data_IF_491190335404
#
_entry.id   IF_491190335404
#
_cell.length_a   1.000
_cell.length_b   1.000
_cell.length_c   1.000
_cell.angle_alpha   90.00
_cell.angle_beta   90.00
_cell.angle_gamma   90.00
#
_symmetry.space_group_name_H-M   'P 1'
#
loop_
_entity.id
_entity.type
_entity.pdbx_description
1 polymer ?
#
# COMPACT_ATOMS: atom_id res chain seq x y z
N UNK A 1 -13.71 22.18 24.58
CA UNK A 1 -13.07 20.71 24.41
C UNK A 1 -14.50 20.24 23.60
N UNK A 2 -13.92 20.40 22.56
CA UNK A 2 -15.55 20.27 21.05
C UNK A 2 -15.20 18.07 20.79
N UNK A 3 -16.21 17.76 21.39
CA UNK A 3 -16.29 16.59 21.25
C UNK A 3 -16.86 16.36 19.80
N UNK A 4 -16.36 15.44 18.98
CA UNK A 4 -16.69 15.04 17.68
C UNK A 4 -18.10 14.58 17.67
N UNK A 5 -18.61 14.97 16.93
CA UNK A 5 -20.30 14.36 16.93
C UNK A 5 -20.11 12.21 16.44
N UNK A 6 -20.80 11.60 17.32
CA UNK A 6 -20.83 10.35 17.27
C UNK A 6 -20.99 10.15 15.51
N UNK A 7 -21.48 10.53 14.50
CA UNK A 7 -21.44 10.64 12.95
C UNK A 7 -19.99 10.45 12.73
N UNK A 8 -19.07 11.77 13.31
CA UNK A 8 -17.99 11.71 12.53
C UNK A 8 -17.52 10.48 12.99
N UNK A 9 -17.12 10.20 13.87
CA UNK A 9 -16.17 8.96 14.59
C UNK A 9 -16.35 7.25 13.81
N UNK A 10 -18.20 7.35 13.53
CA UNK A 10 -18.43 6.31 13.07
C UNK A 10 -17.87 6.19 11.45
N UNK A 11 -18.19 7.49 10.50
CA UNK A 11 -17.42 7.63 9.86
C UNK A 11 -15.57 7.39 9.42
N UNK A 12 -15.39 7.95 10.42
CA UNK A 12 -13.89 7.81 10.40
C UNK A 12 -13.54 6.37 10.60
N UNK A 13 -14.13 5.54 11.48
CA UNK A 13 -14.05 3.45 11.73
C UNK A 13 -14.57 3.10 10.10
N UNK A 14 -15.45 3.45 10.11
CA UNK A 14 -15.91 2.78 8.45
C UNK A 14 -14.98 3.47 7.25
N UNK A 15 -14.45 4.67 7.15
CA UNK A 15 -13.28 4.50 6.38
C UNK A 15 -11.72 3.68 6.81
N UNK A 16 -11.52 3.41 8.05
CA UNK A 16 -10.52 2.50 8.20
C UNK A 16 -10.39 1.53 8.24
N UNK A 17 -11.74 1.00 8.26
CA UNK A 17 -11.71 -0.99 8.63
C UNK A 17 -11.87 -1.10 6.86
N UNK A 18 -11.99 0.10 5.76
CA UNK A 18 -12.58 -0.06 4.39
C UNK A 18 -11.05 -0.12 3.74
N UNK A 19 -10.15 0.93 4.48
CA UNK A 19 -8.44 0.45 4.28
C UNK A 19 -7.81 -0.03 4.45
N UNK A 20 -7.77 -1.10 5.92
CA UNK A 20 -7.47 -2.52 5.51
C UNK A 20 -8.39 -3.33 4.58
N UNK A 21 -9.68 -3.39 4.15
CA UNK A 21 -9.63 -4.22 3.67
C UNK A 21 -9.61 -4.42 2.26
N UNK A 22 -9.05 -2.78 1.75
CA UNK A 22 -8.30 -2.74 0.04
C UNK A 22 -6.94 -3.10 0.48
N UNK A 23 -6.34 -3.15 1.64
CA UNK A 23 -4.62 -3.58 1.74
C UNK A 23 -4.57 -4.86 1.93
N UNK A 24 -5.63 -5.93 2.82
CA UNK A 24 -5.28 -6.99 2.54
C UNK A 24 -5.85 -7.68 1.01
N UNK A 25 -6.76 -6.99 0.36
CA UNK A 25 -7.39 -7.43 -1.03
C UNK A 25 -6.20 -7.30 -1.97
N UNK A 26 -5.23 -6.41 -1.95
CA UNK A 26 -4.32 -6.05 -2.46
C UNK A 26 -3.38 -7.20 -2.70
N UNK A 27 -3.04 -7.19 -1.20
CA UNK A 27 -1.72 -8.23 -0.56
C UNK A 27 -2.26 -9.42 -0.93
N UNK A 28 -3.98 -10.00 -0.64
CA UNK A 28 -4.25 -11.48 -1.82
C UNK A 28 -4.25 -11.20 -3.35
N UNK A 29 -4.46 -10.37 -3.50
CA UNK A 29 -4.18 -10.16 -5.32
C UNK A 29 -2.53 -10.64 -5.69
N UNK A 30 -2.03 -10.09 -4.86
CA UNK A 30 -0.37 -10.34 -5.34
C UNK A 30 0.34 -12.14 -4.75
N UNK A 31 -0.62 -12.57 -3.70
CA UNK A 31 -0.33 -13.87 -3.67
C UNK A 31 -0.60 -14.85 -4.52
N UNK A 32 -1.99 -14.69 -5.55
CA UNK A 32 -2.74 -15.18 -6.09
C UNK A 32 -1.32 -15.58 -7.62
N UNK A 33 -1.15 -14.03 -7.80
CA UNK A 33 0.11 -13.58 -8.76
C UNK A 33 1.09 -14.18 -8.56
N UNK A 34 1.56 -14.10 -7.82
CA UNK A 34 2.97 -15.53 -7.67
C UNK A 34 2.69 -16.80 -7.36
N UNK A 35 1.65 -17.12 -6.83
CA UNK A 35 1.52 -19.05 -7.36
C UNK A 35 0.87 -19.46 -8.94
N UNK A 36 0.78 -18.47 -9.52
CA UNK A 36 0.30 -18.33 -10.98
C UNK A 36 1.59 -18.69 -11.78
N UNK A 37 2.50 -17.43 -11.16
CA UNK A 37 3.72 -17.12 -11.91
C UNK A 37 5.14 -17.81 -11.44
N UNK A 38 5.59 -18.96 -13.11
CA UNK A 38 6.77 -19.47 -12.62
C UNK A 38 7.90 -18.86 -12.59
N UNK A 39 8.05 -17.58 -13.35
CA UNK A 39 8.98 -16.44 -13.43
C UNK A 39 9.23 -15.78 -11.79
N UNK A 40 8.25 -16.14 -10.99
CA UNK A 40 8.35 -15.06 -10.16
C UNK A 40 9.05 -15.39 -8.85
N UNK A 41 8.68 -17.25 -8.88
CA UNK A 41 8.70 -18.33 -8.48
C UNK A 41 10.56 -18.53 -8.41
N UNK A 42 10.63 -18.51 -9.55
CA UNK A 42 12.27 -19.23 -10.29
C UNK A 42 12.89 -17.41 -9.48
N UNK A 43 12.59 -16.46 -9.58
CA UNK A 43 13.50 -15.59 -9.19
C UNK A 43 13.09 -15.40 -7.60
N UNK A 44 12.33 -15.88 -6.72
CA UNK A 44 12.82 -15.72 -5.33
C UNK A 44 14.20 -17.16 -5.45
N UNK A 45 13.63 -18.26 -5.76
CA UNK A 45 14.82 -19.03 -5.34
C UNK A 45 15.95 -19.08 -5.87
N UNK A 46 16.13 -18.28 -6.79
CA UNK A 46 17.64 -18.19 -7.80
C UNK A 46 18.27 -16.57 -6.80
N UNK A 47 17.32 -15.57 -6.55
CA UNK A 47 18.11 -14.61 -6.31
C UNK A 47 18.84 -14.48 -4.72
N UNK A 48 20.13 -14.22 -4.67
CA UNK A 48 21.16 -14.49 -3.43
C UNK A 48 20.76 -13.14 -2.74
N UNK A 49 20.06 -12.04 -3.05
CA UNK A 49 19.58 -11.16 -2.17
C UNK A 49 18.86 -10.99 -1.06
N UNK A 50 17.98 -12.28 -1.60
CA UNK A 50 16.28 -12.70 -0.85
C UNK A 50 17.00 -13.47 0.70
N UNK A 51 16.69 -13.18 1.89
CA UNK A 51 17.35 -13.95 2.53
C UNK A 51 16.25 -15.22 3.08
N UNK A 52 17.06 -16.52 3.43
CA UNK A 52 16.89 -17.96 3.81
C UNK A 52 15.13 -17.62 4.42
N UNK A 53 14.73 -17.09 5.05
CA UNK A 53 13.51 -16.79 6.04
C UNK A 53 12.45 -15.95 5.01
N UNK A 54 13.10 -15.50 4.13
CA UNK A 54 11.75 -14.50 3.43
C UNK A 54 11.55 -15.59 1.82
N UNK A 55 12.32 -16.29 1.77
CA UNK A 55 12.12 -17.25 0.52
C UNK A 55 10.74 -18.64 1.48
N UNK A 56 10.98 -18.62 2.74
CA UNK A 56 10.08 -19.71 3.03
C UNK A 56 8.72 -18.66 3.75
N UNK A 57 8.80 -17.91 3.11
CA UNK A 57 7.28 -16.80 3.94
C UNK A 57 6.00 -17.05 2.87
N UNK A 58 4.87 -17.56 3.69
CA UNK A 58 4.08 -18.43 3.27
C UNK A 58 2.62 -17.01 2.58
N UNK A 59 3.21 -15.69 2.48
CA UNK A 59 2.38 -14.46 2.26
C UNK A 59 3.53 -13.89 0.85
N UNK A 60 3.94 -14.70 0.44
CA UNK A 60 4.54 -13.95 -0.56
C UNK A 60 3.72 -13.77 -2.13
N UNK A 61 3.63 -12.80 -2.34
CA UNK A 61 3.03 -11.81 -3.42
C UNK A 61 3.81 -11.41 -4.70
N UNK A 62 3.34 -11.50 -6.24
CA UNK A 62 4.20 -10.58 -6.91
C UNK A 62 2.95 -9.36 -7.69
N UNK A 63 3.84 -8.38 -7.98
CA UNK A 63 3.17 -7.19 -8.30
C UNK A 63 3.35 -7.41 -9.58
N UNK A 64 2.55 -7.93 -10.91
CA UNK A 64 2.82 -8.22 -12.04
C UNK A 64 2.00 -7.06 -13.23
N UNK A 65 1.20 -6.05 -12.27
CA UNK A 65 0.61 -4.89 -13.24
C UNK A 65 -0.77 -5.38 -13.29
N UNK A 66 -1.40 -6.36 -13.05
CA UNK A 66 -2.84 -7.17 -13.04
C UNK A 66 -4.28 -6.17 -12.12
N UNK A 67 -3.08 -5.93 -11.07
CA UNK A 67 -4.36 -5.24 -9.73
C UNK A 67 -5.36 -4.20 -10.51
N UNK A 68 -4.60 -3.50 -10.70
CA UNK A 68 -4.79 -1.96 -11.47
C UNK A 68 -6.13 -2.50 -12.38
N UNK A 69 -6.08 -3.16 -13.03
CA UNK A 69 -7.05 -3.53 -14.07
C UNK A 69 -8.39 -4.21 -13.24
N UNK A 70 -8.43 -5.13 -12.61
CA UNK A 70 -9.28 -5.59 -11.83
C UNK A 70 -10.30 -4.45 -10.90
N UNK A 71 -9.65 -3.24 -10.89
CA UNK A 71 -10.55 -2.88 -9.98
C UNK A 71 -11.23 -1.23 -11.13
N UNK A 72 -12.78 -1.51 -10.36
CA UNK A 72 -13.41 -0.72 -11.45
C UNK A 72 -12.97 0.76 -11.51
N UNK A 73 -13.15 1.34 -12.90
CA UNK A 73 -13.12 2.90 -13.12
C UNK A 73 -13.14 3.96 -12.00
N UNK A 74 -12.14 4.80 -11.90
CA UNK A 74 -11.87 5.91 -11.11
C UNK A 74 -13.47 6.29 -11.12
N UNK A 75 -14.27 6.65 -11.97
CA UNK A 75 -15.60 7.38 -12.64
C UNK A 75 -16.23 7.06 -11.40
N UNK A 76 -16.44 5.55 -11.15
CA UNK A 76 -17.23 4.90 -10.61
C UNK A 76 -16.72 5.14 -9.47
N UNK A 77 -18.12 5.47 -8.53
CA UNK A 77 -17.66 5.44 -6.88
C UNK A 77 -17.05 4.52 -5.66
N UNK A 78 -17.20 3.09 -6.46
CA UNK A 78 -16.52 2.59 -5.99
C UNK A 78 -15.15 2.31 -6.26
N UNK A 79 -15.16 1.99 -7.78
CA UNK A 79 -13.34 2.21 -7.98
C UNK A 79 -12.68 3.35 -7.22
N UNK A 80 -13.33 4.82 -7.59
CA UNK A 80 -12.68 5.88 -7.03
C UNK A 80 -12.47 5.68 -5.32
N UNK A 81 -13.47 4.88 -4.57
CA UNK A 81 -12.95 4.56 -3.15
C UNK A 81 -11.75 3.44 -2.76
N UNK A 82 -11.51 2.96 -4.01
CA UNK A 82 -10.94 1.76 -3.49
C UNK A 82 -9.20 2.11 -4.02
N UNK A 83 -9.05 3.23 -5.11
CA UNK A 83 -7.86 3.83 -5.48
C UNK A 83 -7.56 4.58 -4.13
N UNK A 84 -8.87 5.49 -3.98
CA UNK A 84 -8.76 6.83 -2.68
C UNK A 84 -7.64 6.18 -1.51
N UNK A 85 -8.24 4.75 -1.22
CA UNK A 85 -7.81 4.24 -0.17
C UNK A 85 -6.49 3.36 -0.76
N UNK A 86 -6.30 2.47 -1.56
CA UNK A 86 -4.80 2.52 -1.89
C UNK A 86 -3.65 3.57 -1.69
N UNK A 87 -4.13 4.95 -1.90
CA UNK A 87 -3.46 5.96 -2.60
C UNK A 87 -3.06 6.30 -1.47
N UNK A 88 -4.32 6.85 -0.33
CA UNK A 88 -4.13 6.36 0.88
C UNK A 88 -2.93 5.78 2.20
N UNK A 89 -2.79 4.53 1.52
CA UNK A 89 -2.28 3.68 1.81
C UNK A 89 -0.44 3.57 1.44
N UNK A 90 -0.45 4.24 0.22
CA UNK A 90 0.89 4.62 -0.54
C UNK A 90 1.14 3.14 -1.15
N UNK A 91 0.16 2.22 -1.54
CA UNK A 91 0.08 1.36 -2.29
C UNK A 91 0.29 1.70 -4.18
N UNK A 92 -0.50 2.47 -4.06
CA UNK A 92 -0.22 3.14 -5.42
C UNK A 92 0.09 4.53 -5.07
N UNK A 93 0.86 5.20 -6.04
CA UNK A 93 1.35 6.20 -6.64
C UNK A 93 -0.02 7.45 -6.84
N UNK A 94 0.25 8.94 -7.37
CA UNK A 94 -0.88 9.72 -7.55
C UNK A 94 -1.06 9.56 -8.99
N UNK A 95 -0.26 8.93 -10.07
CA UNK A 95 -0.24 8.26 -11.23
C UNK A 95 -1.07 7.38 -11.25
N UNK A 96 -1.77 6.28 -10.32
CA UNK A 96 -1.93 5.16 -10.01
C UNK A 96 -1.21 4.12 -10.11
N UNK A 97 0.14 3.98 -10.45
CA UNK A 97 1.03 3.12 -10.47
C UNK A 97 1.00 2.56 -9.02
N UNK A 98 1.07 0.94 -8.78
CA UNK A 98 1.71 0.56 -7.97
C UNK A 98 2.85 0.95 -7.75
N UNK A 99 3.33 0.61 -6.15
CA UNK A 99 4.94 1.29 -5.93
C UNK A 99 5.64 -0.08 -6.14
N UNK A 100 4.97 -1.30 -6.00
CA UNK A 100 5.74 -2.72 -6.43
C UNK A 100 5.68 -3.00 -7.47
N UNK A 101 5.12 -2.76 -8.87
CA UNK A 101 5.51 -2.71 -10.22
C UNK A 101 6.40 -3.55 -10.48
N UNK A 102 6.26 -5.35 -10.63
CA UNK A 102 6.79 -5.86 -11.05
C UNK A 102 8.50 -6.32 -10.05
N UNK A 103 7.76 -6.19 -8.96
CA UNK A 103 8.23 -6.59 -7.93
C UNK A 103 7.52 -8.05 -7.54
N UNK A 104 8.86 -9.29 -6.92
CA UNK A 104 7.87 -10.09 -5.41
C UNK A 104 8.12 -9.53 -4.36
N UNK A 105 7.24 -9.41 -3.46
CA UNK A 105 6.49 -9.07 -2.54
C UNK A 105 6.46 -9.87 -1.46
N UNK A 106 7.36 -9.42 -0.17
CA UNK A 106 7.03 -10.26 1.00
C UNK A 106 6.16 -9.53 2.42
N UNK A 107 5.14 -9.70 2.72
CA UNK A 107 4.48 -8.62 3.42
C UNK A 107 5.14 -9.00 5.01
N UNK A 108 4.78 -8.31 5.69
CA UNK A 108 4.89 -8.25 7.49
C UNK A 108 3.58 -8.29 8.10
N UNK A 109 3.05 -9.34 9.02
CA UNK A 109 1.77 -8.82 9.44
C UNK A 109 1.57 -8.32 11.22
N UNK A 110 0.56 -8.05 11.93
CA UNK A 110 0.18 -7.26 13.05
C UNK A 110 -0.08 -8.66 12.87
N UNK A 111 0.03 -9.06 14.82
CA UNK A 111 -1.11 -10.16 15.51
C UNK A 111 -2.19 -10.48 14.98
N UNK A 112 -3.00 -9.14 14.59
CA UNK A 112 -4.55 -9.25 14.00
C UNK A 112 -4.58 -9.58 12.22
N UNK A 113 -3.58 -10.05 11.56
CA UNK A 113 -3.34 -10.48 10.79
C UNK A 113 -3.20 -9.27 9.59
N UNK A 114 -3.59 -8.03 9.67
CA UNK A 114 -3.37 -6.84 9.02
C UNK A 114 -1.62 -6.79 8.87
N UNK A 115 -1.18 -6.46 7.45
CA UNK A 115 -0.40 -6.22 6.55
C UNK A 115 0.07 -4.67 7.37
N UNK A 116 1.18 -5.13 8.58
CA UNK A 116 1.96 -3.95 8.55
C UNK A 116 2.76 -3.18 7.85
N UNK A 117 4.11 -3.76 7.11
CA UNK A 117 4.91 -3.75 5.60
C UNK A 117 4.95 -4.49 4.94
N UNK A 118 5.49 -4.16 3.83
CA UNK A 118 6.27 -5.16 3.00
C UNK A 118 7.50 -4.85 2.34
N UNK A 119 8.52 -5.81 2.00
CA UNK A 119 9.50 -5.17 1.12
C UNK A 119 9.40 -6.23 -0.11
N UNK A 120 10.02 -5.21 -0.99
CA UNK A 120 9.49 -6.11 -2.71
C UNK A 120 10.87 -6.22 -3.20
N UNK A 121 11.04 -7.28 -4.24
CA UNK A 121 12.48 -7.36 -4.92
C UNK A 121 11.86 -6.96 -6.64
N UNK A 122 12.58 -6.54 -7.11
CA UNK A 122 12.20 -6.52 -8.96
C UNK A 122 12.59 -7.75 -9.62
N UNK A 123 11.90 -8.00 -10.00
CA UNK A 123 12.18 -9.48 -11.11
C UNK A 123 12.31 -8.43 -12.08
N UNK A 124 13.58 -9.24 -12.90
CA UNK A 124 14.17 -8.73 -13.95
C UNK A 124 15.18 -7.51 -14.19
N UNK A 125 15.28 -6.88 -15.47
CA UNK A 125 16.21 -5.47 -15.41
C UNK A 125 15.89 -4.69 -15.12
N UNK A 126 16.25 -4.26 -14.24
CA UNK A 126 16.71 -2.85 -13.42
C UNK A 126 16.86 -1.85 -14.26
N UNK A 127 16.62 -0.59 -14.34
CA UNK A 127 16.52 0.49 -15.27
C UNK A 127 17.83 1.40 -14.15
N UNK A 128 18.75 1.87 -14.77
CA UNK A 128 19.45 3.13 -14.13
C UNK A 128 19.57 3.68 -12.69
N UNK A 129 17.72 4.23 -12.67
CA UNK A 129 17.42 5.06 -11.64
C UNK A 129 16.09 4.14 -10.76
N UNK A 130 15.77 2.89 -11.21
CA UNK A 130 15.04 2.50 -10.47
C UNK A 130 15.63 1.76 -9.49
N UNK A 131 14.81 1.72 -8.24
CA UNK A 131 15.10 0.57 -7.01
C UNK A 131 15.47 -1.02 -7.57
N UNK A 132 15.95 -1.57 -6.92
CA UNK A 132 16.15 -2.69 -7.16
C UNK A 132 15.26 -3.37 -5.93
N UNK A 133 15.04 -2.87 -4.39
CA UNK A 133 14.34 -3.28 -3.50
C UNK A 133 13.28 -2.32 -3.06
N UNK A 134 12.77 -2.05 -2.59
CA UNK A 134 11.24 -1.24 -2.55
C UNK A 134 10.78 -1.61 -1.38
N UNK A 135 10.92 -0.45 -0.54
CA UNK A 135 9.94 -0.99 1.31
C UNK A 135 9.02 -0.07 1.08
N UNK A 136 7.75 -1.09 1.89
CA UNK A 136 6.44 0.20 2.49
C UNK A 136 6.31 0.14 3.81
N UNK A 137 5.56 0.91 4.22
CA UNK A 137 5.56 0.79 5.69
C UNK A 137 3.98 1.14 5.58
N UNK A 138 3.25 0.61 5.87
CA UNK A 138 1.14 1.22 6.39
C UNK A 138 1.57 2.52 7.04
N UNK A 139 0.89 3.88 6.47
CA UNK A 139 0.53 4.86 7.31
C UNK A 139 -0.21 4.48 8.43
N UNK A 140 0.46 5.13 9.69
CA UNK A 140 0.25 5.14 11.11
C UNK A 140 -1.22 5.84 10.97
N UNK A 141 -2.49 5.36 11.44
CA UNK A 141 -3.85 6.85 11.37
C UNK A 141 -3.02 8.49 11.99
N UNK A 142 -2.14 8.15 12.72
CA UNK A 142 -1.65 9.40 13.11
C UNK A 142 -1.05 10.13 12.25
N UNK A 143 -0.26 10.16 11.19
CA UNK A 143 0.40 10.64 10.13
C UNK A 143 -0.58 11.48 9.30
N UNK A 144 -1.49 11.22 9.25
CA UNK A 144 -2.18 12.55 8.55
C UNK A 144 -2.81 13.30 9.77
N UNK A 145 -2.94 13.09 10.87
CA UNK A 145 -3.03 13.95 11.94
C UNK A 145 -1.87 14.97 11.70
N UNK A 146 -1.25 14.10 11.71
CA UNK A 146 0.11 15.39 12.15
C UNK A 146 0.52 16.52 10.88
N UNK A 147 0.03 15.74 9.60
CA UNK A 147 0.14 16.69 8.12
C UNK A 147 -0.28 17.58 8.32
N UNK A 148 -1.90 17.12 8.91
CA UNK A 148 -3.06 17.94 8.64
C UNK A 148 -2.83 18.96 9.50
N UNK A 149 -2.82 18.60 10.65
CA UNK A 149 -1.88 19.94 11.91
C UNK A 149 -0.83 20.91 11.25
N UNK A 150 0.49 20.39 10.33
CA UNK A 150 1.04 20.89 10.26
C UNK A 150 0.33 22.00 8.91
N UNK A 151 0.22 21.98 7.96
CA UNK A 151 -0.65 22.62 6.69
C UNK A 151 -1.73 23.56 7.19
N UNK A 152 -2.00 22.92 8.93
CA UNK A 152 -3.32 24.04 9.16
C UNK A 152 -2.25 25.15 9.57
N UNK A 153 -1.28 24.33 10.53
CA UNK A 153 -0.78 25.95 11.43
C UNK A 153 -0.12 26.78 10.25
N UNK A 154 0.98 26.28 9.38
CA UNK A 154 0.78 27.49 8.01
C UNK A 154 -0.20 28.24 7.78
N UNK A 155 -1.32 27.95 7.15
CA UNK A 155 -2.37 28.46 6.85
C UNK A 155 -3.09 29.70 8.02
N UNK A 156 -2.68 29.09 9.18
CA UNK A 156 -2.95 30.16 10.22
C UNK A 156 -2.25 31.23 10.50
N UNK A 157 -0.64 30.50 10.17
CA UNK A 157 0.06 31.80 10.32
C UNK A 157 0.48 32.86 9.19
N UNK A 158 0.25 32.01 8.24
CA UNK A 158 -0.39 33.07 6.67
C UNK A 158 -1.47 34.03 6.59
N UNK A 159 -2.30 34.27 7.74
CA UNK A 159 -3.22 35.24 7.51
C UNK A 159 -2.91 35.47 8.79
N UNK A 160 -1.70 35.96 10.05
CA UNK A 160 -1.64 36.78 10.90
C UNK A 160 -0.91 37.73 10.03
N UNK A 161 -0.40 37.94 9.40
CA UNK A 161 0.74 38.85 8.37
C UNK A 161 -0.34 39.88 7.77
N UNK A 162 -1.39 39.99 7.50
CA UNK A 162 -2.37 40.75 6.85
C UNK A 162 -3.46 41.67 7.79
#
# INVERSE_FOLDING_TARGET
MNIPSPNMYLDVLGQLNLDELNIQQAFEHYRQRYQLSELAQEFVNQCGSIDADLKCHTGIGYCDRTMGKQIPKARNCEGGSIRGSLLRSGLIRATGHEIFRGCVVFPTYHENGNVLSAVGYRVGRIRRNDSAVIYWHRPEPKAYVETGMSMAKELIREQTYH
#
